data_IF_581938767309
#
_entry.id   IF_581938767309
#
_cell.length_a   1.000
_cell.length_b   1.000
_cell.length_c   1.000
_cell.angle_alpha   90.00
_cell.angle_beta   90.00
_cell.angle_gamma   90.00
#
_symmetry.space_group_name_H-M   'P 1'
#
loop_
_entity.id
_entity.type
_entity.pdbx_description
1 polymer ?
#
# COMPACT_ATOMS: atom_id res chain seq x y z
N UNK A 1 7.90 9.50 7.68
CA UNK A 1 7.50 8.77 7.02
C UNK A 1 6.48 9.49 7.01
N UNK A 2 5.27 9.41 5.70
CA UNK A 2 4.00 10.07 5.76
C UNK A 2 3.20 9.21 5.87
N UNK A 3 1.89 9.27 6.89
CA UNK A 3 0.69 8.44 6.89
C UNK A 3 -0.50 9.15 6.38
N UNK A 4 -0.91 8.53 5.72
CA UNK A 4 -2.44 8.69 4.96
C UNK A 4 -3.59 7.55 4.92
N UNK A 5 -4.53 7.87 5.80
CA UNK A 5 -6.32 7.28 5.24
C UNK A 5 -7.10 8.00 4.43
N UNK A 6 -7.26 7.43 3.27
CA UNK A 6 -8.61 8.21 2.36
C UNK A 6 -9.97 7.49 2.61
N UNK A 7 -11.24 7.50 2.23
CA UNK A 7 -11.66 6.98 2.23
C UNK A 7 -12.55 7.37 0.67
N UNK A 8 -12.51 6.31 -0.06
CA UNK A 8 -13.52 6.58 -1.52
C UNK A 8 -14.74 5.36 -1.50
N UNK A 9 -15.86 5.93 -2.71
CA UNK A 9 -16.59 4.99 -2.36
C UNK A 9 -16.22 3.70 -4.16
N UNK A 10 -15.56 2.82 -3.43
CA UNK A 10 -15.61 1.56 -3.98
C UNK A 10 -16.39 0.97 -5.27
N UNK A 11 -16.16 0.91 -6.78
CA UNK A 11 -17.39 0.12 -7.23
C UNK A 11 -17.59 -1.09 -7.46
N UNK A 12 -16.70 -2.01 -6.83
CA UNK A 12 -16.29 -3.22 -6.94
C UNK A 12 -17.07 -3.58 -5.46
N UNK A 13 -17.03 -2.67 -4.52
CA UNK A 13 -17.23 -3.50 -2.96
C UNK A 13 -19.11 -2.75 -2.99
N UNK A 14 -19.36 -1.41 -3.79
CA UNK A 14 -20.58 -1.03 -3.78
C UNK A 14 -20.38 0.25 -2.66
N UNK A 15 -19.58 0.48 -1.46
CA UNK A 15 -19.61 1.09 -0.64
C UNK A 15 -18.67 1.45 -0.48
N UNK A 16 -18.61 2.70 0.78
CA UNK A 16 -17.27 3.54 1.11
C UNK A 16 -16.07 2.39 1.71
N UNK A 17 -15.20 2.80 1.64
CA UNK A 17 -14.08 1.93 1.84
C UNK A 17 -12.59 2.82 2.50
N UNK A 18 -12.02 2.33 3.66
CA UNK A 18 -11.21 3.17 4.08
C UNK A 18 -9.56 2.61 3.41
N UNK A 19 -9.07 3.04 3.35
CA UNK A 19 -7.74 2.62 2.94
C UNK A 19 -6.13 3.63 3.35
N UNK A 20 -5.42 2.64 4.18
CA UNK A 20 -4.17 3.49 4.86
C UNK A 20 -2.97 3.31 3.91
N UNK A 21 -2.25 4.55 3.80
CA UNK A 21 -1.36 4.48 2.81
C UNK A 21 -0.52 5.13 3.86
N UNK A 22 1.28 4.41 3.97
CA UNK A 22 2.51 4.92 4.46
C UNK A 22 3.47 5.31 3.10
N UNK A 23 4.19 6.64 2.94
CA UNK A 23 5.44 6.71 2.22
C UNK A 23 6.68 7.02 3.29
N UNK A 24 7.74 6.45 2.88
CA UNK A 24 9.18 7.23 2.89
C UNK A 24 9.57 8.09 2.83
N UNK A 25 9.00 9.32 2.89
CA UNK A 25 9.11 10.41 2.96
C UNK A 25 10.33 11.03 3.45
N UNK A 26 10.97 10.86 4.81
CA UNK A 26 11.79 10.87 5.10
C UNK A 26 13.30 10.83 4.51
N UNK A 27 12.93 9.81 4.06
CA UNK A 27 14.52 9.21 3.01
C UNK A 27 15.06 10.48 1.86
N UNK A 28 13.82 11.35 1.45
CA UNK A 28 13.67 12.43 0.66
C UNK A 28 13.78 13.83 0.66
N UNK A 29 14.48 14.48 0.18
CA UNK A 29 14.50 16.14 0.04
C UNK A 29 13.60 16.20 -1.08
N UNK A 30 13.06 17.46 -0.72
CA UNK A 30 11.84 18.05 -1.95
C UNK A 30 12.13 19.16 -2.12
N UNK A 31 13.40 20.23 -1.76
CA UNK A 31 13.93 21.38 -1.86
C UNK A 31 15.05 21.43 -1.70
N UNK A 32 15.94 20.20 -2.37
CA UNK A 32 17.36 20.67 -2.24
C UNK A 32 17.78 20.25 -3.72
N UNK A 33 18.22 20.65 -4.36
CA UNK A 33 18.18 20.34 -6.20
C UNK A 33 19.95 19.55 -6.13
N UNK A 34 21.03 19.68 -5.17
CA UNK A 34 21.89 19.25 -5.13
C UNK A 34 21.96 17.91 -4.60
N UNK A 35 22.09 16.65 -5.45
CA UNK A 35 22.34 15.16 -4.59
C UNK A 35 23.23 15.01 -3.58
N UNK A 36 24.57 16.47 -3.53
CA UNK A 36 25.49 16.04 -2.41
C UNK A 36 25.49 17.11 -1.30
N UNK A 37 24.01 17.55 -1.33
CA UNK A 37 23.46 18.62 0.15
C UNK A 37 23.57 17.52 1.14
N UNK A 38 24.02 18.61 2.06
CA UNK A 38 24.30 17.74 3.27
C UNK A 38 23.09 17.92 4.40
N UNK A 39 21.83 17.40 3.38
CA UNK A 39 20.13 16.66 4.17
C UNK A 39 20.21 15.43 4.36
N UNK A 40 20.42 15.71 6.04
CA UNK A 40 19.99 13.66 6.84
C UNK A 40 18.38 13.66 6.84
N UNK A 41 18.27 12.71 6.03
CA UNK A 41 16.67 12.41 6.49
C UNK A 41 16.78 11.87 8.03
N UNK A 42 15.48 11.29 9.11
CA UNK A 42 15.16 11.07 10.04
C UNK A 42 16.15 9.83 10.77
N UNK A 43 16.64 8.99 9.27
CA UNK A 43 17.35 7.87 9.71
C UNK A 43 18.94 7.63 9.74
N UNK A 44 19.58 9.48 9.65
CA UNK A 44 20.46 9.57 9.88
C UNK A 44 21.58 9.30 8.25
N UNK A 45 20.78 8.78 7.33
CA UNK A 45 21.44 8.83 6.51
C UNK A 45 21.10 10.18 4.97
N UNK A 46 22.30 10.20 4.20
CA UNK A 46 21.81 11.28 3.73
C UNK A 46 20.26 10.92 2.55
N UNK A 47 19.56 12.52 2.81
CA UNK A 47 18.41 12.09 2.22
C UNK A 47 18.55 12.40 0.76
N UNK A 48 17.41 11.33 -0.42
CA UNK A 48 17.72 11.20 -1.85
C UNK A 48 16.74 12.63 -2.20
N UNK A 49 17.23 13.08 -3.32
CA UNK A 49 16.55 14.36 -3.89
C UNK A 49 15.31 14.07 -4.51
N UNK A 50 14.11 13.96 -4.39
CA UNK A 50 12.74 13.46 -4.87
C UNK A 50 13.07 14.44 -6.25
N UNK A 51 12.69 13.28 -7.30
CA UNK A 51 12.65 14.13 -8.73
C UNK A 51 11.03 13.85 -8.95
N UNK A 52 9.88 14.19 -9.99
CA UNK A 52 9.10 14.69 -10.52
C UNK A 52 8.95 13.54 -10.91
N UNK A 53 8.10 12.51 -11.61
CA UNK A 53 7.95 11.19 -11.74
C UNK A 53 8.50 9.77 -11.59
N UNK A 54 9.02 10.06 -10.46
CA UNK A 54 10.03 9.05 -9.29
C UNK A 54 8.65 7.80 -8.85
N UNK A 55 9.29 6.56 -9.34
CA UNK A 55 7.85 5.89 -8.54
C UNK A 55 8.60 4.86 -7.19
N UNK A 56 7.24 4.22 -6.39
CA UNK A 56 7.66 3.58 -5.46
C UNK A 56 7.60 1.84 -5.58
N UNK A 57 7.99 0.73 -5.20
CA UNK A 57 8.03 -0.25 -5.11
C UNK A 57 6.51 -0.27 -4.28
N UNK A 58 5.42 -1.04 -4.16
CA UNK A 58 4.76 -0.97 -3.61
C UNK A 58 3.97 -2.41 -2.75
N UNK A 59 3.83 -2.31 -1.24
CA UNK A 59 3.32 -3.20 -0.84
C UNK A 59 1.71 -3.32 -0.23
N UNK A 60 0.86 -4.12 -0.79
CA UNK A 60 -0.70 -3.96 -0.61
C UNK A 60 -0.68 -5.56 1.01
N UNK A 61 -0.31 -4.89 1.98
CA UNK A 61 -0.92 -5.55 3.42
C UNK A 61 -1.87 -5.65 3.52
N UNK A 62 -3.10 -6.65 3.63
CA UNK A 62 -3.92 -7.48 4.09
C UNK A 62 -3.86 -8.08 5.30
N UNK A 63 -4.97 -7.26 5.94
CA UNK A 63 -4.99 -6.89 7.61
C UNK A 63 -5.86 -8.64 8.09
N UNK A 64 -5.57 -9.28 8.95
CA UNK A 64 -6.28 -11.03 9.71
C UNK A 64 -7.83 -10.27 9.62
N UNK A 65 -8.41 -11.23 10.17
CA UNK A 65 -10.08 -10.84 10.14
C UNK A 65 -10.32 -10.09 11.93
N UNK A 66 -11.31 -9.43 11.95
CA UNK A 66 -11.37 -8.33 12.91
C UNK A 66 -10.80 -7.51 13.09
N UNK A 67 -9.70 -7.27 12.17
CA UNK A 67 -8.77 -6.30 12.34
C UNK A 67 -9.14 -4.83 11.17
N UNK A 68 -8.52 -3.99 11.07
CA UNK A 68 -8.93 -2.56 10.03
C UNK A 68 -7.54 -2.49 9.56
N UNK A 69 -7.83 -1.67 8.39
CA UNK A 69 -7.24 -0.62 8.08
C UNK A 69 -5.67 -0.37 9.02
N UNK A 70 -5.97 -0.01 10.00
CA UNK A 70 -4.73 0.76 10.84
C UNK A 70 -4.08 -0.14 11.75
N UNK A 71 -4.32 -1.39 11.65
CA UNK A 71 -4.40 -2.36 13.29
C UNK A 71 -2.50 -2.80 13.36
N UNK A 72 -2.23 -2.85 11.96
CA UNK A 72 -0.67 -3.09 11.45
C UNK A 72 0.15 -2.34 12.20
N UNK A 73 0.31 -1.20 10.92
CA UNK A 73 0.46 0.24 12.25
C UNK A 73 0.93 0.74 13.48
N UNK A 74 -0.43 -0.07 14.14
CA UNK A 74 -0.69 -0.05 15.33
C UNK A 74 0.10 -0.90 16.34
N UNK A 75 0.21 -2.13 15.91
CA UNK A 75 1.13 -3.58 16.39
C UNK A 75 2.10 -3.98 16.02
N UNK A 76 2.75 -2.94 15.00
CA UNK A 76 4.11 -3.46 14.30
C UNK A 76 5.01 -2.44 13.67
N UNK A 77 5.87 -2.86 13.70
CA UNK A 77 7.14 -1.71 13.06
C UNK A 77 6.84 -1.87 11.52
N UNK A 78 5.68 -1.72 11.17
CA UNK A 78 6.07 -2.03 9.43
C UNK A 78 6.29 -1.01 8.95
N UNK A 79 5.41 0.35 9.51
CA UNK A 79 6.11 1.68 9.34
C UNK A 79 7.05 2.17 9.05
N UNK A 80 8.49 2.06 9.81
CA UNK A 80 9.83 2.02 10.17
C UNK A 80 10.32 0.85 9.36
N UNK A 81 9.89 -0.73 8.53
CA UNK A 81 10.44 -1.07 7.62
C UNK A 81 10.09 -0.52 6.44
N UNK A 82 9.06 -0.05 6.01
CA UNK A 82 8.71 0.81 4.93
C UNK A 82 9.36 1.69 4.39
N UNK A 83 10.20 2.56 5.26
CA UNK A 83 10.69 3.67 5.44
C UNK A 83 12.34 3.27 4.95
N UNK A 84 12.53 2.23 6.15
CA UNK A 84 14.11 2.00 5.95
C UNK A 84 14.26 1.17 4.45
N UNK A 85 13.54 1.03 4.06
CA UNK A 85 13.71 0.21 2.51
C UNK A 85 12.51 0.95 1.52
N UNK A 86 12.87 2.00 1.47
CA UNK A 86 12.23 3.36 0.78
C UNK A 86 10.62 2.87 0.16
N UNK A 87 9.85 1.43 0.39
CA UNK A 87 8.87 0.73 0.10
C UNK A 87 8.00 1.62 0.61
N UNK A 88 6.24 1.54 -0.57
CA UNK A 88 5.32 2.33 -0.06
C UNK A 88 4.16 1.47 0.10
N UNK A 89 3.82 1.43 1.03
CA UNK A 89 2.85 0.31 2.40
C UNK A 89 1.30 0.43 1.93
N UNK A 90 0.47 0.11 1.57
CA UNK A 90 -0.84 0.19 1.39
C UNK A 90 -1.93 -0.84 1.91
N UNK A 91 -2.79 -0.57 2.67
CA UNK A 91 -3.13 -1.08 3.69
C UNK A 91 -4.63 -1.18 3.56
N UNK A 92 -5.92 -1.54 2.64
CA UNK A 92 -7.21 -1.54 2.43
C UNK A 92 -8.25 -2.50 3.55
N UNK A 93 -9.01 -1.71 4.25
CA UNK A 93 -10.40 -2.22 5.05
C UNK A 93 -10.96 -3.22 4.26
N UNK A 94 -10.24 -4.50 4.69
CA UNK A 94 -11.28 -5.58 4.01
C UNK A 94 -12.01 -6.29 5.32
N UNK A 95 -13.14 -6.15 5.79
CA UNK A 95 -13.84 -7.14 6.74
C UNK A 95 -13.89 -8.33 6.36
N UNK A 96 -14.04 -9.11 7.78
CA UNK A 96 -14.11 -10.29 7.83
C UNK A 96 -14.95 -11.01 6.34
N UNK A 97 -13.79 -10.88 4.77
CA UNK A 97 -14.47 -11.58 3.66
C UNK A 97 -13.91 -12.58 3.24
N UNK A 98 -12.78 -12.94 3.79
CA UNK A 98 -11.98 -13.40 2.92
C UNK A 98 -11.54 -13.42 1.61
N UNK A 99 -11.73 -11.85 1.47
CA UNK A 99 -11.11 -11.76 -0.21
C UNK A 99 -12.41 -12.38 -1.17
N UNK A 100 -13.61 -12.85 -0.96
CA UNK A 100 -14.15 -13.57 -1.79
C UNK A 100 -15.18 -12.82 -2.88
N UNK A 101 -15.52 -12.38 -3.82
CA UNK A 101 -16.78 -11.92 -4.51
C UNK A 101 -18.11 -12.58 -4.02
N UNK A 102 -19.11 -11.98 -3.61
CA UNK A 102 -20.60 -12.68 -3.67
C UNK A 102 -21.18 -12.24 -4.23
N UNK A 103 -22.40 -13.21 -4.98
CA UNK A 103 -23.29 -12.95 -6.05
C UNK A 103 -24.10 -11.66 -5.52
N UNK A 104 -24.09 -11.04 -4.98
CA UNK A 104 -25.10 -9.60 -4.07
C UNK A 104 -24.22 -8.56 -4.99
N UNK A 105 -23.02 -8.78 -5.58
CA UNK A 105 -22.21 -8.17 -5.94
C UNK A 105 -21.30 -6.63 -4.46
N UNK A 106 -21.17 -7.47 -3.94
CA UNK A 106 -19.84 -7.02 -2.70
C UNK A 106 -18.30 -8.23 -3.38
N UNK A 107 -17.60 -7.29 -4.34
CA UNK A 107 -16.79 -8.35 -4.83
C UNK A 107 -15.16 -8.36 -4.26
N UNK A 108 -15.07 -8.27 -3.43
CA UNK A 108 -13.59 -7.82 -2.43
C UNK A 108 -12.51 -8.72 -3.16
N UNK A 109 -12.54 -9.94 -4.01
CA UNK A 109 -11.50 -10.23 -4.68
C UNK A 109 -11.11 -9.10 -5.92
N UNK A 110 -11.91 -8.40 -7.12
CA UNK A 110 -12.01 -7.66 -7.65
C UNK A 110 -11.40 -6.58 -7.85
N UNK A 111 -12.18 -6.29 -6.47
CA UNK A 111 -11.49 -4.89 -5.64
C UNK A 111 -10.07 -5.01 -5.11
N UNK A 112 -9.43 -5.94 -4.53
CA UNK A 112 -7.93 -6.34 -4.39
C UNK A 112 -7.40 -6.39 -5.48
N UNK A 113 -7.87 -6.78 -6.04
CA UNK A 113 -6.85 -7.29 -7.91
C UNK A 113 -7.30 -6.18 -9.13
N UNK A 114 -7.91 -5.62 -9.11
CA UNK A 114 -8.55 -4.55 -10.27
C UNK A 114 -8.63 -2.95 -9.54
N UNK A 115 -9.45 -2.63 -9.13
CA UNK A 115 -9.99 -1.76 -8.65
C UNK A 115 -8.62 -0.75 -7.43
N UNK A 116 -8.40 -1.31 -6.58
CA UNK A 116 -7.63 -0.70 -5.71
C UNK A 116 -5.83 -0.44 -6.13
N UNK A 117 -5.24 -1.98 -6.87
CA UNK A 117 -3.86 -0.93 -7.83
C UNK A 117 -4.46 0.52 -8.88
N UNK A 118 -5.48 0.31 -9.36
CA UNK A 118 -5.44 1.53 -10.54
C UNK A 118 -5.65 2.33 -9.57
N UNK A 119 -6.66 2.72 -8.52
CA UNK A 119 -7.05 3.99 -7.21
C UNK A 119 -5.33 4.31 -7.04
N UNK A 120 -4.72 3.03 -6.39
CA UNK A 120 -3.45 3.41 -5.77
C UNK A 120 -2.59 4.01 -6.80
N UNK A 121 -2.36 4.22 -7.77
CA UNK A 121 -1.36 4.47 -9.13
C UNK A 121 -2.15 5.66 -9.74
N UNK A 122 -3.58 5.94 -9.18
CA UNK A 122 -3.62 6.92 -9.91
C UNK A 122 -3.46 8.55 -9.07
N UNK A 123 -3.29 7.91 -7.63
CA UNK A 123 -3.45 8.72 -6.51
C UNK A 123 -1.89 9.19 -6.11
N UNK A 124 -0.89 8.08 -6.38
CA UNK A 124 -0.02 7.91 -5.24
C UNK A 124 1.15 7.71 -6.59
N UNK A 125 2.40 7.90 -6.12
CA UNK A 125 3.60 7.53 -6.73
C UNK A 125 3.79 5.90 -6.78
N UNK A 126 2.79 5.27 -6.92
CA UNK A 126 3.12 3.50 -7.28
C UNK A 126 3.59 3.26 -8.39
N UNK A 127 4.69 2.02 -8.29
CA UNK A 127 4.85 1.73 -9.64
C UNK A 127 4.35 0.91 -10.40
N UNK A 128 3.60 0.95 -11.91
CA UNK A 128 3.41 0.35 -12.57
C UNK A 128 3.37 -1.18 -13.23
N UNK A 129 4.89 -1.41 -12.60
CA UNK A 129 5.38 -2.41 -13.05
C UNK A 129 5.14 -3.73 -12.01
N UNK A 130 4.81 -4.49 -12.70
CA UNK A 130 4.47 -6.45 -12.19
C UNK A 130 5.63 -6.43 -10.72
N UNK A 131 6.70 -6.27 -11.48
CA UNK A 131 8.18 -6.91 -10.49
C UNK A 131 8.60 -5.58 -8.91
N UNK A 132 7.26 -4.59 -9.03
CA UNK A 132 6.95 -3.56 -7.95
C UNK A 132 6.32 -3.63 -6.87
N UNK A 133 5.37 -4.62 -7.24
CA UNK A 133 4.37 -4.60 -6.52
C UNK A 133 3.95 -6.01 -5.76
N UNK A 134 3.79 -5.91 -4.55
CA UNK A 134 3.62 -7.38 -3.77
C UNK A 134 2.39 -6.98 -2.88
N UNK A 135 1.72 -8.17 -2.58
CA UNK A 135 0.87 -8.75 -2.04
C UNK A 135 1.23 -9.57 -0.66
N UNK A 136 1.15 -9.17 -0.03
CA UNK A 136 1.46 -9.89 1.80
C UNK A 136 0.04 -9.76 2.70
N UNK A 137 0.05 -10.77 3.86
CA UNK A 137 -1.07 -10.99 4.75
C UNK A 137 -0.90 -11.84 5.33
N UNK A 138 -1.60 -11.72 6.61
CA UNK A 138 -1.33 -12.63 8.02
C UNK A 138 -2.78 -13.18 8.00
N UNK A 139 -3.03 -14.22 8.56
CA UNK A 139 -4.32 -15.00 9.02
C UNK A 139 -4.98 -14.73 7.73
N UNK A 140 -6.59 -14.44 7.96
CA UNK A 140 -7.43 -14.02 6.88
C UNK A 140 -6.81 -13.53 5.56
N UNK A 141 -5.98 -12.32 5.95
CA UNK A 141 -5.45 -11.59 5.26
C UNK A 141 -4.21 -12.47 3.98
N UNK A 142 -3.38 -13.60 4.60
CA UNK A 142 -2.60 -14.46 4.24
C UNK A 142 -3.56 -15.27 3.39
N UNK A 143 -4.73 -15.66 3.31
CA UNK A 143 -5.49 -16.40 2.31
C UNK A 143 -5.92 -15.91 1.14
N UNK A 144 -6.35 -14.58 1.44
CA UNK A 144 -6.26 -13.07 0.40
C UNK A 144 -5.33 -13.18 -0.17
N UNK A 145 -4.12 -12.80 0.53
CA UNK A 145 -3.16 -12.60 -0.78
C UNK A 145 -2.60 -13.78 -1.33
N UNK A 146 -2.52 -15.26 -0.69
CA UNK A 146 -2.34 -16.03 -1.68
C UNK A 146 -3.30 -16.31 -2.82
N UNK A 147 -4.57 -16.14 -2.56
CA UNK A 147 -5.41 -16.51 -3.32
C UNK A 147 -5.49 -15.75 -4.42
N UNK A 148 -5.43 -14.34 -4.23
CA UNK A 148 -5.00 -13.35 -5.05
C UNK A 148 -3.85 -13.24 -6.24
N UNK A 149 -2.73 -13.69 -5.76
CA UNK A 149 -1.38 -14.49 -6.43
C UNK A 149 -1.60 -15.69 -7.21
N UNK A 150 -2.40 -16.55 -6.90
CA UNK A 150 -2.73 -17.74 -7.66
C UNK A 150 -4.01 -17.23 -8.91
N UNK A 151 -4.89 -16.47 -8.53
CA UNK A 151 -5.51 -16.62 -9.35
C UNK A 151 -5.23 -15.22 -10.69
N UNK A 152 -3.89 -14.22 -10.11
CA UNK A 152 -4.04 -13.12 -11.13
C UNK A 152 -2.48 -12.88 -11.03
N UNK A 153 -1.59 -14.05 -11.53
CA UNK A 153 0.03 -14.09 -11.27
C UNK A 153 0.23 -12.97 -12.26
N UNK A 154 -0.05 -12.21 -12.94
CA UNK A 154 0.12 -10.91 -13.78
C UNK A 154 -0.06 -9.53 -13.32
N UNK A 155 -0.47 -9.42 -11.78
CA UNK A 155 -0.46 -8.30 -10.76
C UNK A 155 1.09 -8.31 -10.06
#
# INVERSE_FOLDING_TARGET
MSYMRFNFRSQALGHYVDVSVVFPTDNYSYFVEDENADVLSMSGKHAKVYRPGMKFQTVYLIHGGGDDDTLTYRYSNAERYAQDNNVMLVTPNIPNSFGIDTRYGINYQKFISEELPVVIRSLFASSPKREDNFIVGYAMGGNVALGTALMHPEL
#
